data_IF_223769455720
#
_entry.id   IF_223769455720
#
_cell.length_a   1.000
_cell.length_b   1.000
_cell.length_c   1.000
_cell.angle_alpha   90.00
_cell.angle_beta   90.00
_cell.angle_gamma   90.00
#
_symmetry.space_group_name_H-M   'P 1'
#
loop_
_entity.id
_entity.type
_entity.pdbx_description
1 polymer ?
#
# COMPACT_ATOMS: atom_id res chain seq x y z
N UNK A 1 24.45 27.55 27.29
CA UNK A 1 24.02 27.42 28.87
C UNK A 1 24.97 26.68 29.62
N UNK A 2 25.70 27.02 30.58
CA UNK A 2 26.35 27.60 31.37
C UNK A 2 25.37 27.26 32.51
N UNK A 3 25.60 27.16 34.03
CA UNK A 3 26.73 28.29 34.70
C UNK A 3 26.77 27.45 36.05
N UNK A 4 27.62 27.68 36.81
CA UNK A 4 27.73 28.13 37.77
C UNK A 4 29.43 28.95 38.17
N UNK A 5 29.57 29.82 38.70
CA UNK A 5 30.86 30.63 38.84
C UNK A 5 31.00 31.72 40.32
N UNK A 6 32.20 32.34 40.75
CA UNK A 6 32.28 32.81 41.71
C UNK A 6 32.38 31.98 43.26
N UNK A 7 33.53 32.33 43.85
CA UNK A 7 34.67 33.56 44.13
C UNK A 7 34.50 34.05 45.27
N UNK A 8 35.69 34.54 46.08
CA UNK A 8 36.59 35.42 46.04
C UNK A 8 37.21 35.48 47.65
N UNK A 9 38.71 36.21 47.17
CA UNK A 9 39.75 37.06 48.38
C UNK A 9 40.23 36.38 49.60
N UNK A 10 41.27 36.88 49.80
CA UNK A 10 42.32 38.13 49.74
C UNK A 10 43.52 37.32 50.09
N UNK A 11 44.56 38.20 49.61
CA UNK A 11 45.59 38.76 49.93
C UNK A 11 46.78 38.20 51.13
N UNK A 12 48.07 38.05 50.89
CA UNK A 12 49.21 38.96 50.07
C UNK A 12 50.13 39.11 50.58
N UNK A 13 51.63 38.60 50.38
CA UNK A 13 52.92 39.09 50.41
C UNK A 13 53.45 38.76 51.51
N UNK A 14 55.25 37.80 51.04
CA UNK A 14 56.48 38.29 50.83
C UNK A 14 57.01 37.71 50.88
N UNK A 15 58.05 37.05 49.94
CA UNK A 15 59.65 36.95 50.12
C UNK A 15 60.41 36.23 51.32
N UNK A 16 60.43 34.31 50.97
CA UNK A 16 61.63 34.00 51.71
C UNK A 16 62.97 33.80 50.94
N UNK A 17 64.31 34.38 50.96
CA UNK A 17 65.32 34.15 50.22
C UNK A 17 66.09 33.37 51.09
N UNK A 18 66.91 32.25 50.53
CA UNK A 18 67.81 31.39 50.45
C UNK A 18 67.75 29.76 50.10
N UNK A 19 68.64 29.88 48.88
CA UNK A 19 69.65 28.44 48.78
C UNK A 19 69.22 26.88 48.73
N UNK A 20 69.09 26.68 48.02
CA UNK A 20 70.26 25.36 47.34
C UNK A 20 70.43 24.20 48.11
N UNK A 21 69.86 23.64 47.57
CA UNK A 21 70.38 21.77 47.09
C UNK A 21 69.14 21.06 46.72
N UNK A 22 70.25 19.85 45.83
CA UNK A 22 69.57 19.18 44.99
C UNK A 22 68.91 19.09 43.05
N UNK A 23 70.35 19.68 42.88
CA UNK A 23 69.89 19.41 41.15
C UNK A 23 70.50 18.00 40.88
N UNK A 24 69.56 16.98 41.46
CA UNK A 24 70.02 15.89 40.48
C UNK A 24 68.97 14.53 40.64
N UNK A 25 67.65 15.33 40.89
CA UNK A 25 66.83 14.21 40.84
C UNK A 25 65.84 14.44 39.09
N UNK A 26 66.08 15.71 38.84
CA UNK A 26 65.61 16.39 37.39
C UNK A 26 66.03 15.58 36.51
N UNK A 27 67.06 15.23 36.35
CA UNK A 27 68.37 15.06 35.24
C UNK A 27 67.43 13.58 34.71
N UNK A 28 67.25 12.70 35.16
CA UNK A 28 66.95 10.94 35.25
C UNK A 28 64.85 10.90 34.86
N UNK A 29 64.53 12.12 34.73
CA UNK A 29 63.09 12.52 34.85
C UNK A 29 62.38 12.96 33.18
N UNK A 30 63.45 13.44 32.67
CA UNK A 30 63.41 13.66 31.55
C UNK A 30 63.71 12.76 29.93
N UNK A 31 64.56 11.94 30.23
CA UNK A 31 64.61 10.45 29.20
C UNK A 31 63.25 9.88 29.33
N UNK A 32 62.78 9.45 30.90
CA UNK A 32 61.78 8.95 30.78
C UNK A 32 60.43 9.48 30.22
N UNK A 33 60.46 10.91 30.25
CA UNK A 33 59.09 11.88 29.86
C UNK A 33 58.83 11.03 27.83
N UNK A 34 60.29 11.76 27.61
CA UNK A 34 60.57 11.27 26.27
C UNK A 34 60.33 10.11 25.66
N UNK A 35 60.49 8.92 26.67
CA UNK A 35 60.32 7.35 26.34
C UNK A 35 58.98 7.39 26.29
N UNK A 36 58.09 8.20 27.43
CA UNK A 36 56.33 7.91 27.61
C UNK A 36 55.46 8.94 26.26
N UNK A 37 56.68 9.92 25.35
CA UNK A 37 55.64 10.83 24.34
C UNK A 37 56.22 10.06 23.26
N UNK A 38 56.79 9.52 23.39
CA UNK A 38 57.20 8.92 21.70
C UNK A 38 55.74 7.99 21.47
N UNK A 39 55.16 8.66 20.54
CA UNK A 39 54.37 8.28 19.62
C UNK A 39 53.96 7.00 19.29
N UNK A 40 53.71 5.74 20.07
CA UNK A 40 53.49 4.80 19.40
C UNK A 40 53.12 4.94 17.76
N UNK A 41 54.00 4.62 16.88
CA UNK A 41 53.46 4.44 15.63
C UNK A 41 52.75 3.42 15.31
N UNK A 42 50.96 4.03 15.02
CA UNK A 42 50.43 2.83 14.85
C UNK A 42 50.87 2.61 13.56
N UNK A 43 51.64 0.89 13.59
CA UNK A 43 51.80 0.39 12.58
C UNK A 43 50.87 -0.07 11.99
N UNK A 44 49.95 0.00 10.70
CA UNK A 44 48.80 -0.37 10.17
C UNK A 44 49.61 -1.45 9.03
N UNK A 45 49.63 -2.97 9.76
CA UNK A 45 49.92 -4.05 8.65
C UNK A 45 49.10 -3.84 7.64
N UNK A 46 49.36 -3.48 6.27
CA UNK A 46 48.58 -3.78 5.61
C UNK A 46 49.13 -5.13 4.86
N UNK A 47 47.89 -5.63 4.41
CA UNK A 47 48.88 -6.90 3.87
C UNK A 47 48.94 -7.18 2.42
N UNK A 48 50.32 -7.61 2.39
CA UNK A 48 51.33 -7.69 0.91
C UNK A 48 51.57 -9.04 0.78
N UNK A 49 51.04 -9.10 -0.72
CA UNK A 49 51.25 -10.13 -1.64
C UNK A 49 52.77 -10.39 -2.05
N UNK A 50 53.75 -11.01 -1.64
CA UNK A 50 54.70 -11.12 -2.18
C UNK A 50 54.79 -11.68 -3.87
N UNK A 51 54.89 -10.58 -4.99
CA UNK A 51 55.19 -10.73 -6.36
C UNK A 51 55.93 -12.32 -6.54
N UNK A 52 56.62 -12.74 -6.15
CA UNK A 52 57.97 -13.34 -6.05
C UNK A 52 57.16 -15.24 -6.21
N UNK A 53 56.19 -15.20 -5.48
CA UNK A 53 55.62 -16.47 -5.09
C UNK A 53 55.10 -16.88 -6.35
N UNK A 54 55.05 -16.07 -7.35
CA UNK A 54 53.82 -16.33 -8.69
C UNK A 54 54.55 -16.34 -10.01
N UNK A 55 56.12 -15.85 -9.72
CA UNK A 55 56.99 -15.30 -10.95
C UNK A 55 58.21 -15.17 -10.22
N UNK A 56 59.57 -15.75 -11.12
CA UNK A 56 60.84 -15.86 -10.96
C UNK A 56 61.13 -14.04 -11.37
N UNK A 57 60.06 -13.56 -12.36
CA UNK A 57 60.05 -12.19 -12.76
C UNK A 57 58.90 -10.93 -12.44
N UNK A 58 59.57 -10.64 -10.96
CA UNK A 58 57.80 -9.63 -10.63
C UNK A 58 57.75 -8.61 -11.46
N UNK A 59 58.25 -8.13 -12.27
CA UNK A 59 57.78 -6.95 -13.36
C UNK A 59 56.85 -8.01 -14.13
N UNK A 60 56.59 -8.91 -14.53
CA UNK A 60 55.91 -9.38 -14.88
C UNK A 60 54.41 -10.52 -14.75
N UNK A 61 54.67 -9.84 -12.75
CA UNK A 61 53.05 -10.05 -12.15
C UNK A 61 52.57 -8.87 -12.36
N UNK A 62 50.85 -8.71 -12.68
CA UNK A 62 50.30 -7.95 -12.25
C UNK A 62 50.01 -7.40 -11.16
N UNK A 63 49.32 -6.43 -11.01
CA UNK A 63 49.00 -5.80 -9.69
C UNK A 63 48.15 -6.30 -8.75
N UNK A 64 48.99 -6.23 -7.60
CA UNK A 64 48.18 -7.22 -6.79
C UNK A 64 47.39 -6.24 -5.74
N UNK A 65 47.94 -4.92 -5.52
CA UNK A 65 47.16 -4.18 -4.82
C UNK A 65 45.52 -4.13 -4.42
N UNK A 66 44.78 -4.59 -5.48
CA UNK A 66 43.42 -4.88 -5.12
C UNK A 66 43.02 -5.76 -4.49
N UNK A 67 44.16 -6.63 -4.28
CA UNK A 67 43.72 -8.22 -3.55
C UNK A 67 44.37 -8.19 -2.08
N UNK A 68 45.25 -7.09 -1.56
CA UNK A 68 45.96 -6.30 -0.50
C UNK A 68 44.96 -6.29 0.42
N UNK A 69 44.13 -5.03 -0.04
CA UNK A 69 43.06 -4.32 -0.23
C UNK A 69 41.79 -5.41 0.20
N UNK A 70 41.37 -6.33 -0.09
CA UNK A 70 40.68 -7.56 0.08
C UNK A 70 39.66 -7.27 -0.87
N UNK A 71 39.75 -7.03 -2.34
CA UNK A 71 38.97 -7.42 -3.07
C UNK A 71 39.86 -9.16 -3.80
N UNK A 72 39.02 -9.96 -4.37
CA UNK A 72 38.54 -11.15 -5.04
C UNK A 72 39.29 -10.96 -6.01
N UNK A 73 38.62 -10.38 -6.80
CA UNK A 73 39.04 -10.20 -8.23
C UNK A 73 39.17 -8.29 -8.54
N UNK A 74 39.97 -7.84 -9.77
CA UNK A 74 39.59 -6.61 -10.00
C UNK A 74 38.65 -6.21 -10.58
N UNK A 75 38.14 -5.25 -10.36
CA UNK A 75 36.90 -4.42 -11.44
C UNK A 75 36.89 -4.79 -12.89
N UNK A 76 36.15 -4.68 -13.38
CA UNK A 76 35.49 -5.24 -14.85
C UNK A 76 34.04 -5.91 -14.93
N UNK A 77 34.48 -6.10 -16.24
CA UNK A 77 32.61 -7.41 -16.65
C UNK A 77 33.02 -8.92 -16.28
N UNK A 78 32.05 -8.99 -15.84
CA UNK A 78 31.87 -10.44 -15.32
C UNK A 78 30.28 -11.30 -15.62
N UNK A 79 30.45 -12.39 -16.28
CA UNK A 79 29.16 -13.43 -16.43
C UNK A 79 28.53 -13.64 -15.16
N UNK A 80 27.30 -13.16 -14.32
CA UNK A 80 27.21 -13.89 -13.36
C UNK A 80 25.98 -13.96 -13.03
N UNK A 81 25.46 -15.01 -12.42
CA UNK A 81 23.71 -15.32 -12.39
C UNK A 81 23.75 -13.91 -10.47
N UNK A 82 22.24 -13.48 -11.12
CA UNK A 82 22.13 -12.38 -10.29
C UNK A 82 20.70 -13.16 -9.56
N UNK A 83 21.16 -13.24 -8.00
CA UNK A 83 19.68 -13.41 -7.20
C UNK A 83 19.62 -12.60 -6.30
N UNK A 84 18.33 -12.28 -6.18
CA UNK A 84 17.54 -11.27 -5.10
C UNK A 84 16.50 -11.89 -4.72
N UNK A 85 16.94 -11.62 -3.30
CA UNK A 85 16.18 -12.21 -1.94
C UNK A 85 16.21 -13.82 -2.11
N UNK A 86 17.41 -14.36 -2.41
CA UNK A 86 17.64 -15.75 -2.62
C UNK A 86 17.04 -16.43 -3.54
N UNK A 87 16.27 -15.59 -4.56
CA UNK A 87 15.24 -15.79 -5.85
C UNK A 87 16.30 -15.56 -7.39
N UNK A 88 16.55 -16.61 -7.95
CA UNK A 88 17.20 -16.53 -9.29
C UNK A 88 16.36 -15.57 -9.99
N UNK A 89 17.32 -14.35 -10.99
CA UNK A 89 16.50 -13.06 -11.64
C UNK A 89 16.70 -14.26 -13.08
N UNK A 90 17.91 -14.10 -13.17
CA UNK A 90 18.65 -14.19 -14.79
C UNK A 90 20.63 -14.13 -14.99
N UNK A 91 21.04 -14.33 -15.46
CA UNK A 91 22.65 -15.06 -15.93
C UNK A 91 23.04 -13.81 -17.07
N UNK A 92 23.63 -12.35 -16.81
CA UNK A 92 24.01 -11.27 -17.59
C UNK A 92 25.29 -10.90 -16.95
N UNK A 93 26.10 -9.97 -18.27
CA UNK A 93 27.75 -9.74 -17.92
C UNK A 93 27.05 -8.53 -17.21
N UNK A 94 27.71 -8.11 -16.04
CA UNK A 94 27.47 -6.78 -14.94
C UNK A 94 28.58 -6.10 -15.37
N UNK A 95 28.99 -4.72 -14.86
CA UNK A 95 29.94 -4.41 -15.02
C UNK A 95 30.50 -4.06 -13.45
N UNK A 96 31.47 -4.49 -12.76
CA UNK A 96 31.47 -4.08 -11.29
C UNK A 96 32.86 -2.85 -11.36
N UNK A 97 32.45 -1.84 -10.87
CA UNK A 97 33.04 -0.52 -10.42
C UNK A 97 33.76 -0.76 -9.14
N UNK A 98 34.93 -0.54 -9.04
CA UNK A 98 35.46 -0.56 -7.46
C UNK A 98 34.63 0.18 -6.31
N UNK A 99 34.17 0.01 -5.23
CA UNK A 99 33.83 0.90 -3.94
C UNK A 99 34.28 1.77 -3.32
N UNK A 100 33.92 1.80 -2.27
CA UNK A 100 34.44 3.14 -1.88
C UNK A 100 35.59 3.31 -0.98
N UNK A 101 36.58 3.45 -1.07
CA UNK A 101 38.09 3.43 -0.43
C UNK A 101 38.60 2.49 -0.66
N UNK A 102 38.28 1.59 -2.24
CA UNK A 102 38.62 0.59 -2.92
C UNK A 102 38.38 -0.73 -2.57
N UNK A 103 37.59 -0.59 -1.42
CA UNK A 103 37.02 -2.26 -0.42
C UNK A 103 35.97 -2.59 -1.25
N UNK A 104 35.56 -3.89 -1.85
CA UNK A 104 34.61 -4.51 -2.57
C UNK A 104 34.48 -3.88 -4.19
N UNK A 105 33.47 -4.31 -4.57
CA UNK A 105 33.05 -4.47 -5.64
C UNK A 105 31.68 -3.84 -5.79
N UNK A 106 31.27 -3.20 -6.74
CA UNK A 106 30.08 -2.79 -6.96
C UNK A 106 29.60 -2.27 -8.32
N UNK A 107 28.27 -3.27 -8.18
CA UNK A 107 27.23 -4.09 -9.86
C UNK A 107 26.91 -2.44 -10.37
N UNK A 108 27.37 -2.23 -11.22
CA UNK A 108 26.82 -1.14 -12.11
C UNK A 108 25.25 -2.05 -12.41
N UNK A 109 24.35 -1.48 -12.26
CA UNK A 109 22.90 -2.13 -12.62
C UNK A 109 21.79 -0.60 -13.02
N UNK A 110 21.48 -1.09 -13.71
CA UNK A 110 20.10 0.32 -14.23
C UNK A 110 18.92 0.18 -13.80
N UNK A 111 18.30 1.42 -13.91
CA UNK A 111 16.95 1.35 -13.55
C UNK A 111 16.07 0.23 -14.07
N UNK A 112 16.00 0.08 -15.45
CA UNK A 112 15.39 -0.87 -16.51
C UNK A 112 15.64 -2.19 -15.41
N UNK A 113 16.75 -2.93 -15.27
CA UNK A 113 17.29 -4.17 -14.84
C UNK A 113 16.99 -4.23 -13.46
N UNK A 114 16.89 -3.36 -12.27
CA UNK A 114 16.20 -3.25 -11.58
C UNK A 114 14.62 -3.42 -11.38
N UNK A 115 14.10 -2.96 -12.20
CA UNK A 115 12.56 -2.55 -12.44
C UNK A 115 12.02 -4.41 -12.82
N UNK A 116 12.80 -4.50 -13.76
CA UNK A 116 12.80 -5.82 -14.27
C UNK A 116 12.51 -7.09 -13.22
N UNK A 117 13.85 -6.97 -12.57
CA UNK A 117 13.82 -7.95 -11.02
C UNK A 117 13.08 -7.92 -9.94
N UNK A 118 11.84 -6.80 -10.08
CA UNK A 118 10.64 -6.39 -9.52
C UNK A 118 10.94 -5.02 -8.14
N UNK A 119 12.03 -4.61 -8.24
CA UNK A 119 12.34 -2.99 -7.61
C UNK A 119 11.29 -2.42 -8.13
N UNK A 120 10.55 -1.92 -7.04
CA UNK A 120 9.46 -0.51 -7.50
C UNK A 120 9.95 0.55 -7.95
N UNK A 121 10.05 1.16 -8.68
CA UNK A 121 11.08 2.21 -8.83
C UNK A 121 10.06 3.54 -8.41
N UNK A 122 8.84 3.39 -8.18
CA UNK A 122 7.82 4.71 -7.33
C UNK A 122 7.77 4.75 -6.01
N UNK A 123 8.68 3.68 -5.13
CA UNK A 123 8.93 3.58 -3.74
C UNK A 123 10.26 4.32 -3.16
N UNK A 124 11.29 4.42 -4.18
CA UNK A 124 12.52 4.79 -3.92
C UNK A 124 12.59 6.43 -4.68
N UNK A 125 12.95 7.41 -3.73
CA UNK A 125 12.80 8.85 -4.12
C UNK A 125 13.96 8.94 -4.73
N UNK A 126 13.75 9.84 -5.68
CA UNK A 126 15.37 10.10 -7.06
C UNK A 126 15.25 8.93 -7.89
N UNK A 127 14.86 7.93 -8.12
CA UNK A 127 15.51 6.64 -8.82
C UNK A 127 14.66 7.09 -10.11
N UNK A 128 13.51 7.75 -10.48
CA UNK A 128 12.82 8.57 -11.44
C UNK A 128 13.70 9.78 -12.52
N UNK A 129 14.49 10.51 -11.36
CA UNK A 129 15.25 10.91 -11.95
C UNK A 129 16.37 10.96 -12.71
N UNK A 130 17.23 9.64 -12.12
CA UNK A 130 18.20 9.07 -13.06
C UNK A 130 17.80 8.83 -14.39
N UNK A 131 19.29 9.56 -15.57
CA UNK A 131 19.19 8.70 -16.71
C UNK A 131 18.79 7.36 -16.57
N UNK A 132 18.32 6.95 -17.90
CA UNK A 132 17.60 5.37 -18.25
C UNK A 132 19.42 4.62 -18.18
N UNK A 133 20.32 4.62 -18.49
CA UNK A 133 21.24 4.11 -18.47
C UNK A 133 22.33 4.09 -17.74
N UNK A 134 22.40 4.83 -16.69
CA UNK A 134 23.07 4.96 -15.75
C UNK A 134 23.08 4.08 -14.81
N UNK A 135 24.61 3.88 -13.71
CA UNK A 135 24.34 2.69 -12.63
C UNK A 135 23.32 3.78 -11.37
N UNK A 136 22.83 3.06 -10.57
CA UNK A 136 21.92 3.25 -9.88
C UNK A 136 23.01 2.95 -8.48
N UNK A 137 22.76 3.84 -8.02
CA UNK A 137 24.09 4.10 -6.73
C UNK A 137 22.90 3.85 -5.49
N UNK A 138 22.72 1.83 -5.53
CA UNK A 138 21.94 1.37 -4.78
C UNK A 138 22.20 1.38 -3.24
N UNK A 139 23.45 1.39 -2.78
CA UNK A 139 23.27 1.63 -1.28
C UNK A 139 23.34 3.06 -0.70
N UNK A 140 23.51 4.04 -1.78
CA UNK A 140 23.20 5.25 -1.19
C UNK A 140 21.51 5.79 -0.91
N UNK A 141 20.90 4.64 -1.90
CA UNK A 141 19.31 5.62 -2.20
C UNK A 141 18.71 4.45 -1.56
N UNK A 142 18.80 3.35 -1.44
CA UNK A 142 18.17 1.89 -0.36
C UNK A 142 18.80 1.22 0.65
N UNK A 143 18.18 1.93 1.67
CA UNK A 143 18.66 1.73 3.05
C UNK A 143 18.20 0.26 2.85
N UNK A 144 19.39 -0.22 4.66
CA UNK A 144 18.97 -1.69 4.48
C UNK A 144 19.20 -2.95 3.33
N UNK A 145 19.85 -2.11 2.17
CA UNK A 145 20.16 -3.29 1.19
C UNK A 145 21.59 -3.77 1.17
N UNK A 146 22.09 -5.04 1.11
CA UNK A 146 23.35 -5.58 0.74
C UNK A 146 23.67 -6.33 -0.55
N UNK A 147 24.95 -5.99 -1.08
CA UNK A 147 25.25 -6.56 -2.02
C UNK A 147 26.47 -7.36 -1.84
N UNK A 148 26.39 -8.54 -2.22
CA UNK A 148 27.51 -9.65 -2.15
C UNK A 148 27.97 -10.57 -3.18
N UNK A 149 28.78 -10.42 -4.00
CA UNK A 149 29.52 -10.99 -5.35
C UNK A 149 30.40 -12.32 -4.71
N UNK A 150 29.61 -13.23 -4.79
CA UNK A 150 30.95 -14.37 -4.70
C UNK A 150 31.43 -15.29 -6.05
N UNK A 151 32.65 -14.57 -6.32
CA UNK A 151 33.12 -14.56 -7.30
C UNK A 151 33.40 -16.50 -8.00
N UNK A 152 33.64 -17.39 -6.83
CA UNK A 152 34.04 -18.87 -6.78
C UNK A 152 32.58 -19.28 -7.25
N UNK A 153 31.39 -19.02 -7.41
CA UNK A 153 30.43 -19.21 -8.04
C UNK A 153 29.63 -18.49 -8.95
N UNK A 154 30.30 -16.93 -9.22
CA UNK A 154 29.72 -16.29 -10.59
C UNK A 154 28.59 -15.85 -9.98
N UNK A 155 28.22 -15.59 -8.70
CA UNK A 155 26.82 -15.38 -7.96
C UNK A 155 27.06 -14.00 -7.75
N UNK A 156 26.06 -12.98 -7.81
CA UNK A 156 25.68 -11.56 -7.10
C UNK A 156 24.60 -11.73 -6.39
N UNK A 157 24.50 -11.73 -5.55
CA UNK A 157 23.35 -11.85 -4.06
C UNK A 157 23.35 -10.07 -4.33
N UNK A 158 22.06 -10.02 -4.13
CA UNK A 158 21.19 -8.52 -4.12
C UNK A 158 20.02 -9.07 -2.43
N UNK A 159 20.02 -7.92 -1.74
CA UNK A 159 18.95 -8.20 -0.33
C UNK A 159 18.44 -6.88 -0.43
N UNK A 160 17.46 -7.27 -0.51
CA UNK A 160 16.80 -5.61 -1.46
C UNK A 160 15.70 -5.76 0.19
N UNK A 161 15.23 -4.65 1.15
CA UNK A 161 13.84 -5.10 1.97
C UNK A 161 13.01 -4.63 1.05
N UNK A 162 11.52 -5.39 1.79
CA UNK A 162 10.92 -5.41 0.75
C UNK A 162 9.78 -4.89 0.83
N UNK A 163 9.47 -3.71 1.44
CA UNK A 163 8.83 -2.17 1.58
C UNK A 163 9.52 -1.74 0.20
N UNK A 164 10.52 -1.85 -0.64
CA UNK A 164 11.71 -1.32 -2.06
C UNK A 164 10.29 -2.48 -3.10
N UNK A 165 10.22 -3.22 -2.85
CA UNK A 165 9.86 -4.69 -3.96
C UNK A 165 8.60 -4.07 -4.68
N UNK A 166 8.49 -4.26 -5.96
CA UNK A 166 6.67 -4.33 -6.01
C UNK A 166 6.01 -4.95 -5.66
N UNK A 167 4.89 -4.73 -5.09
CA UNK A 167 3.73 -5.32 -4.23
C UNK A 167 3.38 -6.35 -5.19
N UNK A 168 3.75 -7.15 -5.37
CA UNK A 168 3.25 -8.95 -6.09
C UNK A 168 2.35 -9.55 -4.49
N UNK A 169 1.04 -9.65 -4.36
CA UNK A 169 0.57 -9.52 -3.12
C UNK A 169 0.51 -11.21 -3.51
N UNK A 170 -0.13 -12.00 -2.98
CA UNK A 170 -0.14 -13.68 -2.88
C UNK A 170 -1.42 -13.83 -3.91
N UNK A 171 -1.02 -14.22 -5.00
CA UNK A 171 -2.41 -14.52 -6.09
C UNK A 171 -2.66 -13.63 -6.98
N UNK A 172 -1.66 -12.37 -7.24
CA UNK A 172 -1.67 -11.66 -7.94
C UNK A 172 -1.38 -12.16 -9.70
N UNK A 173 -2.12 -11.59 -10.36
CA UNK A 173 -1.54 -12.12 -11.86
C UNK A 173 -1.94 -10.70 -12.65
N UNK A 174 -0.85 -10.93 -13.36
CA UNK A 174 -0.19 -9.51 -14.25
C UNK A 174 -1.56 -9.39 -15.27
N UNK A 175 -1.36 -8.06 -15.55
CA UNK A 175 -3.12 -7.63 -16.33
C UNK A 175 -2.95 -8.09 -17.57
N UNK A 176 -1.21 -8.26 -18.18
CA UNK A 176 -1.36 -8.57 -19.20
C UNK A 176 -1.50 -10.28 -19.82
N UNK A 177 -2.14 -11.27 -18.86
CA UNK A 177 -2.54 -12.27 -19.02
C UNK A 177 -4.21 -12.52 -18.64
N UNK A 178 -4.77 -11.10 -18.74
CA UNK A 178 -6.03 -11.08 -19.45
C UNK A 178 -6.86 -11.03 -19.99
N UNK A 179 -7.71 -12.45 -20.47
CA UNK A 179 -8.17 -12.34 -21.74
C UNK A 179 -10.11 -11.78 -21.91
N UNK A 180 -10.22 -10.78 -22.75
CA UNK A 180 -10.74 -10.27 -23.30
C UNK A 180 -12.37 -11.31 -23.36
N UNK A 181 -11.66 -12.66 -23.69
CA UNK A 181 -12.88 -13.79 -24.33
C UNK A 181 -13.06 -13.65 -25.55
N UNK A 182 -13.57 -14.45 -26.27
CA UNK A 182 -14.04 -14.84 -27.66
C UNK A 182 -15.38 -14.12 -28.02
N UNK A 183 -15.64 -13.45 -29.35
CA UNK A 183 -16.82 -13.16 -29.77
C UNK A 183 -17.84 -14.09 -29.59
N UNK A 184 -19.18 -13.81 -28.68
CA UNK A 184 -19.84 -14.90 -28.71
C UNK A 184 -21.06 -13.64 -28.83
N UNK A 185 -22.36 -14.79 -29.02
CA UNK A 185 -23.80 -14.46 -29.16
C UNK A 185 -24.29 -15.16 -27.80
N UNK A 186 -25.15 -15.03 -26.93
CA UNK A 186 -25.22 -15.38 -25.60
C UNK A 186 -27.19 -15.13 -25.57
N UNK A 187 -27.57 -16.27 -25.38
CA UNK A 187 -28.95 -16.17 -24.70
C UNK A 187 -29.39 -17.52 -23.73
N UNK A 188 -29.67 -16.95 -22.80
CA UNK A 188 -30.44 -17.52 -21.56
C UNK A 188 -31.93 -17.47 -21.28
N UNK A 189 -32.95 -18.36 -21.40
CA UNK A 189 -34.07 -18.14 -21.47
C UNK A 189 -34.89 -19.34 -19.78
N UNK A 190 -35.82 -18.71 -18.98
CA UNK A 190 -36.26 -18.94 -18.03
C UNK A 190 -38.00 -18.98 -17.96
N UNK A 191 -38.40 -20.06 -18.57
CA UNK A 191 -40.21 -19.86 -18.62
C UNK A 191 -40.76 -20.83 -17.55
N UNK A 192 -41.64 -20.09 -16.85
CA UNK A 192 -42.78 -20.42 -15.50
C UNK A 192 -43.96 -20.52 -16.53
N UNK A 193 -44.77 -21.47 -15.52
CA UNK A 193 -46.11 -21.06 -16.27
C UNK A 193 -46.52 -22.29 -15.09
N UNK A 194 -48.31 -21.95 -14.38
CA UNK A 194 -49.02 -22.13 -13.39
C UNK A 194 -50.73 -22.31 -13.65
N UNK A 195 -51.56 -23.12 -13.78
CA UNK A 195 -52.72 -23.16 -13.57
C UNK A 195 -53.21 -23.23 -12.13
N UNK A 196 -54.30 -22.12 -11.60
CA UNK A 196 -54.78 -22.35 -10.32
C UNK A 196 -56.46 -22.33 -10.97
N UNK A 197 -56.81 -23.63 -9.83
CA UNK A 197 -58.35 -23.79 -10.21
C UNK A 197 -59.19 -22.85 -9.02
N UNK A 198 -59.72 -22.36 -9.16
CA UNK A 198 -60.56 -21.98 -8.07
C UNK A 198 -61.86 -22.43 -7.19
N UNK A 199 -62.57 -22.62 -6.69
CA UNK A 199 -64.24 -23.75 -6.47
C UNK A 199 -64.70 -22.70 -6.72
N UNK A 200 -64.67 -21.44 -6.78
CA UNK A 200 -65.51 -20.53 -7.30
C UNK A 200 -64.66 -19.33 -7.81
N UNK A 201 -65.20 -18.67 -9.47
CA UNK A 201 -64.59 -18.23 -9.92
C UNK A 201 -63.46 -18.73 -11.37
N UNK A 202 -63.38 -20.09 -11.79
CA UNK A 202 -62.72 -20.27 -12.79
C UNK A 202 -61.52 -20.91 -12.63
N UNK A 203 -61.14 -21.22 -13.48
CA UNK A 203 -59.36 -21.35 -13.84
C UNK A 203 -58.77 -20.36 -13.70
N UNK A 204 -57.60 -20.10 -13.47
CA UNK A 204 -56.40 -18.69 -14.38
C UNK A 204 -55.62 -19.50 -14.67
N UNK A 205 -54.76 -18.74 -15.60
CA UNK A 205 -53.28 -19.60 -16.08
C UNK A 205 -52.71 -18.48 -16.37
N UNK A 206 -50.95 -18.64 -15.78
CA UNK A 206 -50.18 -17.37 -15.75
C UNK A 206 -48.91 -18.33 -16.52
N UNK A 207 -48.31 -17.50 -17.07
CA UNK A 207 -46.48 -17.81 -17.61
C UNK A 207 -45.75 -16.36 -17.65
N UNK A 208 -44.69 -16.79 -17.37
CA UNK A 208 -43.61 -15.81 -17.46
C UNK A 208 -42.84 -16.25 -17.94
N UNK A 209 -42.27 -15.36 -18.97
CA UNK A 209 -40.66 -16.01 -19.48
C UNK A 209 -39.93 -14.65 -19.86
N UNK A 210 -38.65 -15.04 -18.92
CA UNK A 210 -37.19 -14.29 -18.75
C UNK A 210 -36.20 -14.85 -19.65
N UNK A 211 -35.96 -13.79 -20.77
CA UNK A 211 -35.03 -13.87 -21.84
C UNK A 211 -33.90 -13.01 -21.50
N UNK A 212 -32.91 -13.32 -21.20
CA UNK A 212 -31.42 -13.13 -21.15
C UNK A 212 -30.31 -12.89 -22.58
N UNK A 213 -30.42 -12.21 -23.25
CA UNK A 213 -29.92 -11.87 -24.26
C UNK A 213 -28.50 -11.04 -24.32
N UNK A 214 -27.56 -11.53 -24.64
CA UNK A 214 -25.72 -10.87 -24.59
C UNK A 214 -25.11 -11.03 -26.32
N UNK A 215 -24.39 -10.37 -26.51
CA UNK A 215 -23.15 -10.34 -27.23
C UNK A 215 -21.99 -9.56 -26.48
N UNK A 216 -20.77 -10.74 -27.06
CA UNK A 216 -19.75 -10.06 -26.32
C UNK A 216 -18.76 -10.27 -27.40
N UNK A 217 -18.18 -8.85 -27.68
CA UNK A 217 -17.52 -8.35 -29.12
C UNK A 217 -16.03 -8.05 -28.32
N UNK A 218 -14.89 -8.57 -28.24
CA UNK A 218 -13.79 -8.25 -27.62
C UNK A 218 -14.00 -8.17 -26.00
N UNK A 219 -13.60 -6.93 -25.59
CA UNK A 219 -13.27 -6.36 -24.66
C UNK A 219 -15.08 -6.04 -23.76
N UNK A 220 -15.77 -5.67 -25.26
CA UNK A 220 -17.69 -4.94 -25.11
C UNK A 220 -18.41 -6.34 -24.79
N UNK A 221 -19.22 -6.46 -23.65
CA UNK A 221 -20.10 -7.10 -23.37
C UNK A 221 -21.79 -6.25 -23.25
N UNK A 222 -22.26 -6.53 -24.19
CA UNK A 222 -23.75 -6.07 -24.03
C UNK A 222 -24.62 -7.16 -24.04
N UNK A 223 -25.57 -6.64 -22.95
CA UNK A 223 -26.84 -7.15 -21.94
C UNK A 223 -28.28 -6.70 -22.33
N UNK A 224 -29.07 -7.91 -22.50
CA UNK A 224 -30.60 -7.06 -22.58
C UNK A 224 -31.10 -8.24 -21.80
N UNK A 225 -32.16 -7.83 -21.05
CA UNK A 225 -33.24 -8.56 -20.00
C UNK A 225 -34.35 -7.93 -20.27
N UNK A 226 -35.25 -8.80 -20.88
CA UNK A 226 -36.75 -8.64 -21.34
C UNK A 226 -37.40 -9.90 -20.69
N UNK A 227 -38.71 -9.88 -20.53
CA UNK A 227 -39.96 -10.31 -20.16
C UNK A 227 -40.90 -10.28 -20.24
N UNK A 228 -41.73 -11.60 -20.84
CA UNK A 228 -42.97 -11.82 -21.15
C UNK A 228 -43.99 -11.96 -20.20
N UNK A 229 -44.91 -11.38 -19.54
CA UNK A 229 -45.96 -11.99 -18.80
C UNK A 229 -46.97 -12.61 -19.38
N UNK A 230 -47.85 -13.57 -18.85
CA UNK A 230 -49.18 -14.04 -19.56
C UNK A 230 -50.29 -13.85 -18.63
N UNK A 231 -51.25 -13.51 -18.05
CA UNK A 231 -52.04 -13.99 -17.10
C UNK A 231 -53.62 -14.01 -18.23
N UNK A 232 -54.33 -14.76 -17.85
CA UNK A 232 -55.87 -15.41 -18.55
C UNK A 232 -56.57 -15.71 -17.14
N UNK A 233 -57.67 -14.95 -16.99
CA UNK A 233 -58.78 -15.25 -15.60
C UNK A 233 -59.70 -14.15 -16.12
N UNK A 234 -60.62 -14.85 -15.26
CA UNK A 234 -62.63 -14.34 -15.21
C UNK A 234 -62.49 -13.13 -14.75
N UNK A 235 -61.08 -12.06 -14.06
CA UNK A 235 -61.11 -10.69 -13.82
C UNK A 235 -60.10 -9.64 -14.82
N UNK A 236 -59.22 -10.48 -15.12
CA UNK A 236 -58.25 -9.56 -16.21
C UNK A 236 -57.43 -10.60 -17.18
N UNK A 237 -57.04 -10.26 -18.65
CA UNK A 237 -56.23 -10.67 -19.21
C UNK A 237 -55.11 -9.99 -19.39
N UNK A 238 -53.96 -10.10 -19.20
CA UNK A 238 -52.67 -9.81 -19.52
C UNK A 238 -51.57 -10.56 -20.42
N UNK A 239 -51.10 -10.06 -21.54
CA UNK A 239 -50.22 -10.83 -22.39
C UNK A 239 -49.45 -9.46 -22.61
N UNK A 240 -47.82 -9.13 -22.40
CA UNK A 240 -47.44 -8.22 -22.29
C UNK A 240 -45.97 -8.67 -22.71
N UNK A 241 -44.97 -7.84 -23.19
CA UNK A 241 -43.34 -7.69 -23.08
C UNK A 241 -43.28 -6.40 -22.55
N UNK A 242 -42.39 -6.70 -21.40
CA UNK A 242 -41.76 -5.89 -20.55
C UNK A 242 -40.51 -6.09 -21.02
N UNK A 243 -39.84 -4.19 -21.40
CA UNK A 243 -38.20 -4.33 -21.54
C UNK A 243 -37.49 -4.27 -19.98
N UNK A 244 -36.71 -4.87 -19.35
CA UNK A 244 -36.31 -4.34 -17.70
C UNK A 244 -34.86 -3.90 -18.33
N UNK A 245 -34.12 -4.01 -18.85
CA UNK A 245 -32.67 -3.12 -18.73
C UNK A 245 -31.46 -3.50 -20.30
N UNK A 246 -30.93 -2.63 -20.26
CA UNK A 246 -30.45 -2.76 -21.46
C UNK A 246 -28.66 -2.11 -21.19
N UNK A 247 -28.03 -2.69 -21.25
CA UNK A 247 -26.65 -2.55 -20.83
C UNK A 247 -25.01 -2.97 -21.79
N UNK A 248 -24.61 -1.88 -21.77
CA UNK A 248 -23.01 -2.24 -22.55
C UNK A 248 -21.94 -1.64 -21.30
N UNK A 249 -21.41 -2.73 -20.92
CA UNK A 249 -19.60 -3.07 -20.19
C UNK A 249 -18.48 -3.28 -20.89
N UNK A 250 -17.62 -2.38 -20.08
CA UNK A 250 -16.26 -2.77 -20.61
C UNK A 250 -15.76 -2.53 -19.34
N UNK A 251 -14.29 -3.45 -19.07
CA UNK A 251 -13.41 -2.87 -17.89
C UNK A 251 -12.12 -1.84 -18.89
N UNK A 252 -11.98 -1.33 -18.02
CA UNK A 252 -10.66 -0.17 -18.08
C UNK A 252 -9.61 -0.82 -17.18
N UNK A 253 -8.99 -1.54 -17.95
CA UNK A 253 -7.26 -2.47 -16.95
C UNK A 253 -6.69 -1.38 -16.26
N UNK A 254 -6.08 -0.17 -17.16
CA UNK A 254 -5.43 0.56 -16.84
C UNK A 254 -5.69 1.69 -15.34
N UNK A 255 -7.18 1.49 -15.60
CA UNK A 255 -7.85 2.45 -13.96
C UNK A 255 -8.33 0.87 -12.82
N UNK A 256 -8.43 -0.56 -13.51
CA UNK A 256 -8.87 -1.12 -12.66
C UNK A 256 -10.39 -0.88 -11.97
N UNK A 257 -10.99 -0.45 -13.36
CA UNK A 257 -12.18 -0.03 -13.00
C UNK A 257 -13.49 -0.93 -14.18
N UNK A 258 -14.77 -0.70 -13.75
CA UNK A 258 -15.51 -0.94 -14.80
C UNK A 258 -16.72 0.50 -15.84
N UNK A 259 -16.41 0.29 -17.22
CA UNK A 259 -17.34 1.57 -17.26
C UNK A 259 -18.50 1.07 -17.90
N UNK A 260 -19.82 1.05 -17.68
CA UNK A 260 -21.08 0.77 -17.63
C UNK A 260 -21.94 1.80 -18.18
N UNK A 261 -22.54 1.63 -19.42
CA UNK A 261 -23.23 2.36 -20.65
C UNK A 261 -24.67 1.93 -20.60
N UNK A 262 -25.65 2.69 -20.58
CA UNK A 262 -26.95 2.20 -20.59
C UNK A 262 -27.87 2.17 -19.41
N UNK A 263 -28.21 1.21 -18.99
CA UNK A 263 -29.54 0.78 -17.02
C UNK A 263 -28.09 0.15 -16.59
N UNK A 264 -28.59 0.72 -15.34
CA UNK A 264 -27.90 0.15 -14.48
C UNK A 264 -27.85 0.96 -13.31
N UNK A 265 -27.36 0.41 -11.95
CA UNK A 265 -27.57 1.03 -10.57
C UNK A 265 -26.63 1.51 -9.88
N UNK A 266 -26.75 2.75 -9.14
CA UNK A 266 -25.58 3.27 -8.05
C UNK A 266 -25.64 2.10 -6.82
N UNK A 267 -24.34 1.54 -6.34
CA UNK A 267 -24.20 1.01 -4.83
C UNK A 267 -24.49 1.81 -3.51
N UNK A 268 -24.97 1.02 -2.76
CA UNK A 268 -25.80 1.47 -1.62
C UNK A 268 -24.60 2.19 -0.71
N UNK A 269 -23.21 1.88 -0.66
CA UNK A 269 -22.60 2.43 0.22
C UNK A 269 -22.29 3.40 0.81
N UNK A 270 -23.01 4.82 0.67
CA UNK A 270 -22.35 6.27 0.82
C UNK A 270 -23.88 6.45 0.69
N UNK A 271 -24.74 6.22 -0.23
CA UNK A 271 -26.23 6.98 -0.68
C UNK A 271 -26.95 6.26 -0.81
N UNK A 272 -28.24 6.19 -0.89
CA UNK A 272 -29.32 5.00 -1.31
C UNK A 272 -28.78 4.55 -2.78
N UNK A 273 -28.98 3.62 -2.87
CA UNK A 273 -29.29 2.83 -4.23
C UNK A 273 -30.52 3.34 -5.60
N UNK A 274 -29.37 4.13 -6.32
CA UNK A 274 -30.76 4.22 -7.40
C UNK A 274 -30.72 3.48 -8.59
N UNK A 275 -31.65 3.11 -9.46
CA UNK A 275 -31.30 2.99 -10.81
C UNK A 275 -31.85 3.77 -11.65
N UNK A 276 -30.65 3.78 -12.42
CA UNK A 276 -30.84 5.07 -13.57
C UNK A 276 -30.37 4.84 -15.13
N UNK A 277 -30.15 5.41 -16.08
CA UNK A 277 -29.64 4.96 -17.16
C UNK A 277 -28.50 6.55 -17.58
N UNK A 278 -27.74 5.80 -18.28
CA UNK A 278 -26.91 6.86 -18.09
C UNK A 278 -25.42 6.26 -18.73
N UNK A 279 -24.22 6.88 -18.23
CA UNK A 279 -23.07 6.44 -18.25
C UNK A 279 -22.41 6.60 -16.52
N UNK A 280 -21.72 4.82 -16.36
CA UNK A 280 -20.89 4.80 -14.44
C UNK A 280 -19.44 4.80 -15.41
N UNK A 281 -18.44 5.00 -14.29
CA UNK A 281 -17.35 4.56 -14.03
C UNK A 281 -16.88 4.25 -12.86
N UNK A 282 -16.99 3.25 -12.30
CA UNK A 282 -16.74 2.25 -11.04
C UNK A 282 -15.21 1.90 -10.91
N UNK A 283 -14.57 1.53 -9.66
CA UNK A 283 -13.70 0.66 -9.43
C UNK A 283 -14.11 -0.60 -9.42
N UNK A 284 -13.57 -1.95 -9.67
CA UNK A 284 -13.80 -2.95 -9.46
C UNK A 284 -13.14 -3.80 -8.63
N UNK A 285 -13.58 -4.48 -7.53
CA UNK A 285 -12.73 -4.88 -6.73
C UNK A 285 -12.79 -6.55 -6.80
N UNK A 286 -13.36 -6.90 -7.73
CA UNK A 286 -12.81 -7.92 -8.36
C UNK A 286 -12.17 -8.11 -9.26
N UNK A 287 -11.20 -7.07 -10.11
CA UNK A 287 -9.54 -6.47 -10.47
C UNK A 287 -8.64 -6.96 -9.62
N UNK A 288 -9.03 -7.21 -8.00
CA UNK A 288 -7.55 -7.06 -6.90
C UNK A 288 -7.41 -8.46 -6.45
N UNK A 289 -6.54 -8.97 -6.34
CA UNK A 289 -6.44 -10.26 -5.72
C UNK A 289 -7.43 -10.56 -4.75
N UNK A 290 -7.45 -11.93 -4.44
CA UNK A 290 -7.91 -11.87 -3.34
C UNK A 290 -7.67 -12.07 -1.49
N UNK A 291 -6.22 -11.96 -1.92
CA UNK A 291 -5.96 -11.70 -0.79
C UNK A 291 -5.69 -10.10 -0.19
N UNK A 292 -5.93 -9.30 -1.30
CA UNK A 292 -6.16 -7.49 -1.22
C UNK A 292 -7.68 -7.23 -1.22
N UNK A 293 -9.03 -7.94 -1.43
CA UNK A 293 -10.07 -8.12 -1.28
C UNK A 293 -10.40 -7.44 0.45
N UNK A 294 -11.18 -6.36 0.18
CA UNK A 294 -12.07 -5.97 1.70
C UNK A 294 -10.96 -5.40 2.66
N UNK A 295 -11.54 -4.80 3.59
CA UNK A 295 -10.17 -4.22 4.52
C UNK A 295 -9.73 -5.34 5.63
N UNK A 296 -8.14 -5.22 5.58
CA UNK A 296 -7.48 -6.07 6.60
C UNK A 296 -6.35 -4.80 7.29
N UNK A 297 -5.93 -5.10 8.27
CA UNK A 297 -4.97 -3.86 8.54
C UNK A 297 -3.36 -4.41 8.22
N UNK A 298 -3.12 -3.26 7.44
CA UNK A 298 -1.43 -3.47 6.61
C UNK A 298 -0.14 -3.11 7.95
N UNK A 299 0.36 -4.56 8.26
CA UNK A 299 1.28 -4.68 9.27
C UNK A 299 2.73 -3.93 8.80
N UNK A 300 3.01 -3.01 9.38
CA UNK A 300 4.62 -2.30 8.88
C UNK A 300 5.04 -3.37 10.00
N UNK A 301 6.69 -2.75 10.08
CA UNK A 301 7.71 -3.96 10.50
C UNK A 301 8.64 -3.67 10.32
N UNK A 302 10.09 -4.03 10.63
CA UNK A 302 11.75 -4.03 10.42
C UNK A 302 12.20 -5.33 11.12
N UNK A 303 12.58 -6.06 10.36
CA UNK A 303 13.60 -6.92 10.68
C UNK A 303 15.31 -7.12 10.77
N UNK A 304 15.72 -7.05 11.75
CA UNK A 304 17.36 -6.45 11.55
C UNK A 304 18.07 -7.40 10.94
N UNK A 305 17.08 -8.81 10.62
CA UNK A 305 18.17 -9.83 9.50
C UNK A 305 17.26 -10.51 8.57
N UNK A 306 17.75 -11.66 7.86
CA UNK A 306 16.23 -12.62 7.67
C UNK A 306 15.72 -13.01 8.68
N UNK A 307 14.41 -12.81 8.55
CA UNK A 307 13.56 -12.75 9.68
C UNK A 307 12.13 -14.03 9.12
N UNK A 308 11.71 -14.51 9.72
CA UNK A 308 10.36 -15.26 9.65
C UNK A 308 9.75 -14.69 10.28
N UNK A 309 8.34 -13.66 9.69
CA UNK A 309 7.25 -13.68 10.08
C UNK A 309 6.25 -14.22 10.15
N UNK A 310 5.03 -14.29 11.43
CA UNK A 310 4.29 -14.73 11.50
C UNK A 310 2.63 -14.29 12.05
N UNK A 311 1.72 -14.56 11.61
CA UNK A 311 0.35 -13.68 11.80
C UNK A 311 -0.18 -14.87 12.77
N UNK A 312 -1.01 -14.42 14.07
CA UNK A 312 -1.73 -15.44 14.19
C UNK A 312 -3.18 -14.67 14.97
N UNK A 313 -4.46 -15.34 14.27
CA UNK A 313 -5.79 -14.92 14.90
C UNK A 313 -6.52 -15.90 15.55
N UNK A 314 -6.80 -15.52 16.69
CA UNK A 314 -7.89 -16.59 17.53
C UNK A 314 -6.90 -17.25 17.55
N UNK A 315 -5.37 -17.42 17.52
CA UNK A 315 -4.60 -18.69 18.04
C UNK A 315 -4.09 -19.72 16.93
N UNK A 316 -5.12 -19.03 15.69
CA UNK A 316 -4.56 -20.05 14.39
C UNK A 316 -3.81 -19.18 13.93
N UNK A 317 -2.72 -19.83 13.30
CA UNK A 317 -1.43 -19.47 12.06
C UNK A 317 -2.19 -18.68 10.51
N UNK A 318 -2.24 -17.60 10.66
CA UNK A 318 -3.07 -17.20 9.28
C UNK A 318 -2.17 -16.88 8.48
N UNK A 319 -0.95 -16.48 8.24
CA UNK A 319 0.21 -16.05 7.73
C UNK A 319 1.48 -16.26 8.13
N UNK A 320 2.27 -16.97 7.70
CA UNK A 320 3.59 -17.23 7.46
C UNK A 320 4.60 -16.61 6.31
N UNK A 321 5.57 -15.94 6.27
CA UNK A 321 6.38 -16.04 5.54
C UNK A 321 8.03 -15.17 5.74
N UNK A 322 9.00 -15.26 5.01
CA UNK A 322 10.29 -14.81 5.21
C UNK A 322 10.25 -13.55 4.44
N UNK A 323 11.38 -12.48 5.23
CA UNK A 323 11.00 -11.33 4.78
C UNK A 323 12.86 -11.18 4.90
N UNK A 324 13.48 -10.48 4.02
CA UNK A 324 14.93 -10.19 4.06
C UNK A 324 14.79 -8.87 5.59
N UNK A 325 16.41 -8.64 5.34
CA UNK A 325 16.63 -7.53 6.11
C UNK A 325 15.98 -6.21 5.94
N UNK A 326 15.78 -5.30 7.21
CA UNK A 326 15.40 -4.25 6.87
C UNK A 326 13.34 -3.92 6.70
N UNK A 327 13.15 -2.69 6.70
CA UNK A 327 11.49 -2.37 6.59
C UNK A 327 10.71 -3.25 5.54
N UNK A 328 9.75 -3.81 5.92
CA UNK A 328 8.62 -4.71 5.27
C UNK A 328 7.36 -4.28 5.65
N UNK A 329 6.57 -4.67 4.50
CA UNK A 329 5.00 -4.42 4.91
C UNK A 329 4.43 -5.42 4.82
N UNK A 330 2.98 -5.77 5.49
CA UNK A 330 2.19 -6.86 4.65
C UNK A 330 1.01 -6.44 5.00
N UNK A 331 0.52 -6.14 3.22
CA UNK A 331 -0.70 -5.76 2.82
C UNK A 331 -1.42 -7.37 2.22
N UNK A 332 -1.37 -8.14 2.12
CA UNK A 332 -1.70 -9.39 1.15
C UNK A 332 -2.32 -10.34 2.66
N UNK A 333 -2.96 -9.86 3.89
CA UNK A 333 -3.87 -10.50 4.35
C UNK A 333 -5.40 -10.55 4.14
N UNK A 334 -5.33 -11.64 4.19
CA UNK A 334 -7.03 -11.72 3.65
C UNK A 334 -8.09 -11.45 4.36
N UNK A 335 -9.09 -10.34 4.05
CA UNK A 335 -10.39 -10.36 5.13
C UNK A 335 -10.65 -11.36 5.88
N UNK A 336 -10.23 -11.53 6.87
CA UNK A 336 -10.90 -12.68 7.78
C UNK A 336 -12.82 -11.66 8.23
N UNK A 337 -13.72 -12.02 7.93
CA UNK A 337 -15.35 -11.43 8.32
C UNK A 337 -15.40 -11.38 9.71
N UNK A 338 -14.41 -12.24 10.90
CA UNK A 338 -14.89 -12.21 11.98
C UNK A 338 -13.39 -10.81 12.01
N UNK A 339 -13.96 -9.99 13.74
CA UNK A 339 -13.48 -9.32 14.13
C UNK A 339 -12.09 -10.13 15.52
N UNK A 340 -11.18 -10.02 15.39
CA UNK A 340 -10.35 -10.21 16.13
C UNK A 340 -8.84 -10.07 15.90
N UNK A 341 -7.91 -9.45 16.92
CA UNK A 341 -6.65 -9.02 17.09
C UNK A 341 -5.74 -10.09 16.17
N UNK A 342 -4.70 -9.54 15.63
CA UNK A 342 -3.74 -10.09 15.05
C UNK A 342 -2.42 -10.01 15.99
N UNK A 343 -1.87 -11.20 16.14
CA UNK A 343 -1.00 -11.59 16.88
C UNK A 343 0.49 -11.64 16.03
N UNK A 344 1.29 -10.46 15.84
CA UNK A 344 2.20 -10.66 14.83
C UNK A 344 3.79 -11.05 15.53
N UNK A 345 4.22 -11.69 15.14
CA UNK A 345 5.56 -12.97 15.75
C UNK A 345 6.95 -12.63 14.35
N UNK A 346 7.94 -11.83 14.61
CA UNK A 346 8.91 -11.44 13.92
C UNK A 346 9.58 -12.53 14.72
N UNK A 347 10.18 -13.50 13.67
CA UNK A 347 11.82 -14.56 14.50
C UNK A 347 12.97 -14.49 13.59
N UNK A 348 13.63 -13.51 14.72
CA UNK A 348 15.00 -13.78 13.48
C UNK A 348 16.15 -14.36 13.68
N UNK A 349 17.24 -14.04 12.71
CA UNK A 349 17.89 -16.02 12.59
C UNK A 349 18.89 -16.33 13.64
N UNK A 350 19.04 -14.78 14.52
CA UNK A 350 19.29 -15.31 16.03
C UNK A 350 19.20 -16.09 17.03
N UNK A 351 17.44 -15.91 16.78
CA UNK A 351 16.54 -16.73 17.53
C UNK A 351 15.72 -15.93 18.45
N UNK A 352 15.83 -14.90 18.84
CA UNK A 352 15.43 -13.49 19.77
C UNK A 352 13.81 -13.55 18.76
N UNK A 353 12.95 -12.85 19.15
CA UNK A 353 11.45 -12.68 18.81
C UNK A 353 11.06 -11.91 18.93
N UNK A 354 9.62 -10.60 18.63
CA UNK A 354 9.44 -9.55 18.52
C UNK A 354 8.16 -10.15 18.11
N UNK A 355 7.37 -9.82 19.49
CA UNK A 355 5.75 -9.95 19.43
C UNK A 355 5.02 -8.87 19.53
N UNK A 356 4.08 -8.29 18.88
CA UNK A 356 3.03 -7.36 19.02
C UNK A 356 2.11 -7.28 18.62
N UNK A 357 0.56 -7.10 19.15
CA UNK A 357 -0.31 -6.82 18.93
C UNK A 357 -1.05 -5.90 17.77
N UNK A 358 -1.65 -6.27 16.98
CA UNK A 358 -2.57 -5.36 15.79
C UNK A 358 -3.82 -5.54 15.93
N UNK A 359 -4.49 -4.59 16.73
CA UNK A 359 -6.24 -4.71 17.06
C UNK A 359 -6.95 -4.61 15.40
N UNK A 360 -7.93 -5.59 15.64
CA UNK A 360 -8.49 -5.86 14.06
C UNK A 360 -10.20 -5.62 14.25
N UNK A 361 -10.47 -4.83 13.71
CA UNK A 361 -11.96 -4.62 13.54
C UNK A 361 -12.59 -4.22 12.28
N UNK A 362 -13.37 -4.89 11.81
CA UNK A 362 -14.01 -4.25 10.14
C UNK A 362 -15.22 -3.50 10.16
N UNK A 363 -15.53 -2.33 9.36
CA UNK A 363 -16.77 -1.93 8.93
C UNK A 363 -17.17 -2.11 7.45
N UNK A 364 -18.01 -2.39 6.94
CA UNK A 364 -17.91 -2.36 5.65
C UNK A 364 -17.27 -1.27 4.41
N UNK A 365 -17.24 0.27 4.90
CA UNK A 365 -17.16 1.22 4.45
C UNK A 365 -15.52 1.24 4.39
N UNK A 366 -14.70 0.67 5.51
CA UNK A 366 -13.60 0.44 5.36
C UNK A 366 -12.85 0.29 4.16
N UNK A 367 -11.64 0.70 3.88
CA UNK A 367 -10.78 0.75 2.65
C UNK A 367 -9.27 0.79 3.69
N UNK A 368 -8.65 -0.21 2.74
CA UNK A 368 -7.33 -1.23 3.05
C UNK A 368 -6.16 0.54 3.00
N UNK A 369 -5.72 0.01 3.39
CA UNK A 369 -3.96 1.67 3.09
C UNK A 369 -3.69 1.48 1.34
N UNK A 370 -3.59 2.53 1.13
CA UNK A 370 -3.37 2.64 -0.34
C UNK A 370 -4.62 2.50 -1.20
N UNK A 371 -5.28 1.77 -0.99
CA UNK A 371 -6.32 1.40 -1.86
C UNK A 371 -7.83 2.58 -1.81
N UNK A 372 -8.12 2.68 -3.26
CA UNK A 372 -9.12 4.01 -3.29
C UNK A 372 -10.24 3.38 -4.13
N UNK A 373 -11.40 3.35 -3.22
CA UNK A 373 -12.51 2.53 -4.42
C UNK A 373 -13.32 4.04 -4.73
N UNK A 374 -13.65 4.28 -5.78
CA UNK A 374 -14.58 5.50 -6.49
C UNK A 374 -15.74 5.02 -7.51
N UNK A 375 -17.05 5.44 -7.74
CA UNK A 375 -18.02 5.75 -8.54
C UNK A 375 -17.67 7.01 -8.99
N UNK A 376 -18.12 7.25 -10.45
CA UNK A 376 -18.85 8.24 -10.87
C UNK A 376 -20.13 7.72 -11.55
N UNK A 377 -21.01 8.52 -11.64
CA UNK A 377 -21.96 8.05 -12.58
C UNK A 377 -22.84 9.71 -12.88
N UNK A 378 -23.92 9.34 -14.11
CA UNK A 378 -24.22 10.46 -14.98
C UNK A 378 -25.14 9.72 -15.83
N UNK A 379 -26.18 10.37 -15.21
CA UNK A 379 -27.73 9.87 -15.88
C UNK A 379 -29.06 10.46 -15.56
N UNK A 380 -30.13 9.26 -16.31
CA UNK A 380 -31.59 10.03 -15.58
C UNK A 380 -31.89 8.77 -14.67
N UNK A 381 -32.80 9.18 -13.91
CA UNK A 381 -33.16 8.41 -12.65
C UNK A 381 -34.28 7.41 -13.31
N UNK A 382 -34.15 6.40 -12.86
CA UNK A 382 -35.69 5.47 -13.04
C UNK A 382 -35.67 4.89 -12.01
N UNK A 383 -37.07 5.09 -11.52
CA UNK A 383 -37.13 3.81 -10.50
C UNK A 383 -38.36 2.88 -11.08
N UNK A 384 -38.28 2.65 -12.36
CA UNK A 384 -39.72 1.64 -13.25
C UNK A 384 -41.67 2.20 -12.69
N UNK A 385 -41.37 3.06 -12.14
CA UNK A 385 -42.92 3.93 -11.85
C UNK A 385 -43.18 4.93 -12.39
N UNK A 386 -44.37 5.18 -13.36
CA UNK A 386 -45.14 5.83 -14.13
C UNK A 386 -45.36 6.88 -13.25
N UNK A 387 -45.13 7.39 -11.68
CA UNK A 387 -45.67 8.34 -11.00
C UNK A 387 -44.72 9.04 -10.71
N UNK A 388 -43.35 8.96 -11.15
CA UNK A 388 -41.87 9.30 -10.41
C UNK A 388 -41.62 10.48 -11.83
N UNK A 389 -40.97 11.18 -11.81
CA UNK A 389 -39.99 12.21 -12.98
C UNK A 389 -38.94 11.06 -13.18
N UNK A 390 -38.45 11.41 -14.33
CA UNK A 390 -37.03 11.10 -14.68
C UNK A 390 -35.54 11.94 -14.59
N UNK A 391 -35.43 12.45 -13.43
CA UNK A 391 -34.17 14.03 -13.39
C UNK A 391 -33.22 13.58 -13.84
N UNK A 392 -32.53 13.97 -14.79
CA UNK A 392 -31.01 13.70 -14.52
C UNK A 392 -30.82 14.14 -13.39
N UNK A 393 -29.02 13.00 -13.34
CA UNK A 393 -28.35 13.69 -11.88
C UNK A 393 -26.94 13.16 -12.39
N UNK A 394 -26.18 13.87 -11.43
CA UNK A 394 -24.64 13.35 -11.39
C UNK A 394 -24.27 13.13 -10.04
N UNK A 395 -23.23 11.93 -9.93
CA UNK A 395 -23.13 11.50 -8.43
C UNK A 395 -21.64 11.56 -8.41
N UNK A 396 -20.88 11.27 -7.41
CA UNK A 396 -19.44 10.74 -7.38
C UNK A 396 -19.32 10.69 -5.86
N UNK A 397 -18.67 9.40 -5.54
CA UNK A 397 -18.20 8.49 -4.34
C UNK A 397 -16.91 8.24 -4.43
N UNK A 398 -16.13 8.62 -3.09
CA UNK A 398 -14.35 8.45 -3.03
C UNK A 398 -14.31 7.97 -2.14
N UNK A 399 -13.70 7.01 -1.64
CA UNK A 399 -13.61 6.08 -0.61
C UNK A 399 -11.78 5.38 -0.38
N UNK A 400 -11.27 6.50 0.67
CA UNK A 400 -9.40 6.37 0.64
C UNK A 400 -9.42 5.89 1.56
N UNK A 401 -8.34 4.50 1.81
CA UNK A 401 -7.69 4.02 2.74
C UNK A 401 -6.49 4.58 3.27
N UNK A 402 -6.52 5.23 4.31
CA UNK A 402 -5.26 6.22 5.10
C UNK A 402 -3.94 5.25 5.99
N UNK A 403 -3.08 5.56 6.22
CA UNK A 403 -1.94 4.77 6.88
C UNK A 403 -2.20 4.85 8.06
N UNK A 404 -3.18 5.56 9.07
CA UNK A 404 -3.40 5.61 10.45
C UNK A 404 -3.88 4.66 10.62
N UNK A 405 -3.16 3.54 10.73
CA UNK A 405 -3.24 1.85 10.68
C UNK A 405 -4.66 1.34 10.57
N UNK A 406 -4.88 1.57 9.14
CA UNK A 406 -6.27 1.02 8.55
C UNK A 406 -7.03 1.65 9.20
N UNK A 407 -7.03 2.69 10.29
CA UNK A 407 -8.43 2.84 11.18
C UNK A 407 -9.46 4.32 10.49
N UNK A 408 -8.70 4.78 9.68
CA UNK A 408 -9.58 5.82 9.01
C UNK A 408 -9.88 5.47 7.59
N UNK A 409 -10.91 5.75 7.28
CA UNK A 409 -11.09 6.06 5.40
C UNK A 409 -11.90 7.43 5.58
N UNK A 410 -11.56 8.13 4.11
CA UNK A 410 -11.66 9.21 3.69
C UNK A 410 -12.89 9.15 2.49
N UNK A 411 -14.32 9.59 2.65
CA UNK A 411 -15.62 9.34 2.06
C UNK A 411 -15.96 10.10 1.27
N UNK A 412 -15.61 11.50 0.64
CA UNK A 412 -15.85 12.34 0.45
C UNK A 412 -17.25 12.09 -0.39
N UNK A 413 -17.76 12.40 -1.02
CA UNK A 413 -19.82 11.91 -2.06
C UNK A 413 -19.95 13.24 -2.25
N UNK A 414 -21.35 13.28 -3.76
CA UNK A 414 -21.14 14.57 -4.11
C UNK A 414 -22.85 14.02 -4.80
N UNK A 415 -24.05 14.50 -4.98
CA UNK A 415 -25.19 14.11 -5.70
C UNK A 415 -25.81 15.56 -5.86
N UNK A 416 -25.96 15.90 -7.29
CA UNK A 416 -27.16 17.17 -7.80
C UNK A 416 -27.66 16.62 -8.49
N UNK A 417 -28.94 16.80 -8.85
CA UNK A 417 -30.18 16.61 -9.26
C UNK A 417 -30.21 17.91 -10.24
N UNK A 418 -30.79 17.68 -11.29
CA UNK A 418 -31.05 19.40 -12.42
C UNK A 418 -32.54 18.52 -12.83
N UNK A 419 -33.73 19.06 -12.36
CA UNK A 419 -35.26 19.55 -13.03
C UNK A 419 -35.42 21.08 -11.92
N UNK A 420 -36.07 21.85 -13.09
CA UNK A 420 -35.66 23.51 -12.96
C UNK A 420 -36.47 24.34 -11.44
N UNK A 421 -35.85 25.02 -11.51
CA UNK A 421 -36.03 26.23 -10.00
C UNK A 421 -35.42 25.49 -8.85
N UNK A 422 -34.94 24.61 -8.86
CA UNK A 422 -34.60 23.70 -7.22
C UNK A 422 -33.21 23.41 -7.68
N UNK A 423 -31.73 24.37 -7.50
CA UNK A 423 -30.42 23.27 -7.21
C UNK A 423 -30.39 23.14 -5.31
N UNK A 424 -30.68 22.14 -5.67
CA UNK A 424 -30.53 20.94 -4.46
C UNK A 424 -29.17 21.00 -4.69
N UNK A 425 -28.10 21.62 -3.57
CA UNK A 425 -26.64 21.50 -3.22
C UNK A 425 -26.83 19.77 -2.22
N UNK A 426 -27.29 18.56 -2.82
CA UNK A 426 -26.65 17.78 -1.67
C UNK A 426 -25.42 17.69 -1.33
N UNK A 427 -24.60 18.47 -0.52
CA UNK A 427 -23.67 17.86 -0.14
C UNK A 427 -23.48 17.34 1.06
N UNK A 428 -23.50 15.94 1.25
CA UNK A 428 -23.95 15.16 2.65
C UNK A 428 -22.23 14.91 2.85
N UNK A 429 -21.79 16.20 3.46
CA UNK A 429 -20.30 15.33 4.32
C UNK A 429 -20.40 13.89 5.02
N UNK A 430 -20.58 12.71 4.23
CA UNK A 430 -20.34 11.52 5.06
C UNK A 430 -19.45 11.81 6.38
N UNK A 431 -19.66 11.88 7.36
CA UNK A 431 -19.11 11.79 8.83
C UNK A 431 -17.43 11.60 8.58
N UNK A 432 -16.92 12.26 8.92
CA UNK A 432 -15.46 12.19 9.26
C UNK A 432 -15.61 10.59 9.93
N UNK A 433 -15.15 9.74 9.72
CA UNK A 433 -15.62 8.51 10.37
C UNK A 433 -14.68 7.73 11.50
N UNK A 434 -14.53 8.47 12.87
CA UNK A 434 -14.43 7.90 13.95
C UNK A 434 -12.99 7.61 13.91
N UNK A 435 -11.95 8.57 14.04
CA UNK A 435 -10.07 8.35 14.67
C UNK A 435 -10.97 7.89 15.81
N UNK A 436 -11.72 6.90 17.00
CA UNK A 436 -12.24 7.31 18.28
C UNK A 436 -10.77 6.54 19.16
N UNK A 437 -9.93 7.36 19.27
CA UNK A 437 -8.97 6.96 20.52
C UNK A 437 -9.89 5.97 21.34
N UNK A 438 -8.91 5.17 21.71
CA UNK A 438 -9.24 4.06 23.77
C UNK A 438 -9.17 5.02 24.52
N UNK A 439 -10.96 4.79 25.00
CA UNK A 439 -10.88 5.79 26.70
C UNK A 439 -10.28 5.06 27.54
N UNK A 440 -10.26 6.05 28.47
CA UNK A 440 -10.73 5.45 29.71
C UNK A 440 -11.90 6.71 30.34
N UNK A 441 -12.65 6.77 30.97
CA UNK A 441 -13.89 7.32 31.65
C UNK A 441 -14.63 8.93 31.71
N UNK A 442 -15.83 8.54 32.34
CA UNK A 442 -16.99 9.68 32.28
C UNK A 442 -16.55 11.12 33.27
N UNK A 443 -16.73 12.05 32.84
CA UNK A 443 -17.05 13.08 34.46
C UNK A 443 -18.35 13.67 33.87
N UNK A 444 -18.83 14.54 34.64
CA UNK A 444 -20.27 14.69 34.60
C UNK A 444 -20.55 15.68 33.66
N UNK A 445 -21.85 16.77 33.40
CA UNK A 445 -22.09 17.40 32.97
C UNK A 445 -22.66 18.45 33.74
N UNK A 446 -22.46 19.41 33.16
CA UNK A 446 -22.50 20.95 34.04
C UNK A 446 -23.66 21.54 33.27
N UNK A 447 -24.52 22.58 33.71
CA UNK A 447 -25.72 23.00 33.30
C UNK A 447 -25.97 24.32 32.10
N UNK A 448 -27.04 24.10 31.88
CA UNK A 448 -27.50 25.50 30.77
C UNK A 448 -27.15 27.08 31.42
N UNK A 449 -27.40 27.89 30.64
CA UNK A 449 -27.50 28.97 30.51
C UNK A 449 -28.39 29.50 29.34
N UNK A 450 -29.78 29.82 30.12
CA UNK A 450 -30.88 30.36 29.24
C UNK A 450 -30.40 31.86 28.46
N UNK A 451 -30.65 32.37 27.25
CA UNK A 451 -30.83 33.89 27.05
C UNK A 451 -31.74 34.11 26.81
N UNK A 452 -32.79 34.77 26.86
CA UNK A 452 -34.20 35.60 26.70
C UNK A 452 -33.74 36.68 26.26
N UNK A 453 -34.31 36.76 24.59
CA UNK A 453 -34.55 38.05 24.27
C UNK A 453 -35.72 38.19 24.06
N UNK A 454 -36.20 39.27 24.75
CA UNK A 454 -37.73 39.89 25.11
C UNK A 454 -37.80 40.35 23.45
N UNK A 455 -39.13 40.29 22.40
CA UNK A 455 -39.86 41.86 21.93
C UNK A 455 -40.77 41.88 22.17
N UNK A 456 -41.62 42.75 23.04
CA UNK A 456 -42.86 42.99 23.44
C UNK A 456 -43.30 43.33 21.29
N UNK A 457 -44.72 43.54 21.12
CA UNK A 457 -45.80 43.93 19.76
C UNK A 457 -46.86 43.91 20.59
N UNK A 458 -48.04 45.26 20.61
CA UNK A 458 -49.26 45.82 21.13
C UNK A 458 -50.16 44.71 20.99
N UNK A 459 -51.25 44.65 22.12
CA UNK A 459 -52.67 44.36 22.30
C UNK A 459 -53.71 44.91 21.32
N UNK A 460 -54.86 44.27 20.51
CA UNK A 460 -56.39 45.09 20.80
C UNK A 460 -57.14 43.67 20.60
N UNK A 461 -57.76 43.76 21.74
CA UNK A 461 -58.52 44.07 22.36
C UNK A 461 -60.05 43.78 21.72
N UNK A 462 -60.88 42.63 21.84
CA UNK A 462 -62.16 42.15 22.21
C UNK A 462 -63.60 42.17 21.26
N UNK A 463 -64.36 41.32 21.43
CA UNK A 463 -65.59 41.11 21.18
C UNK A 463 -65.80 40.34 20.07
N UNK A 464 -66.28 39.28 20.00
CA UNK A 464 -67.56 38.60 20.81
C UNK A 464 -68.02 37.50 20.32
#
# INVERSE_FOLDING_TARGET
MSYLKYGLYHLGSQCIRRNNLRSTRILARIPLFILLTSQAFSAQAEFYFNPRFLSDDPTAVADLSGFENGQEIPPGTYRVDIYLNDGYMTTRDVTFDAGDKGKGLLPCLTRGQLASMGLSTSSIAGLGELPADSCVPLLEMIEDMTIRFDVAQQRLYLTIPQAFMGNRARGSIPPELWDDGINALLLNYNFTGNTVHNDVGGSSNYAYLNLQSGLNLGAWRLRDNTTWSYSSGSANNENQWQHINTWLERDVTPLRSRLTLGDSYTNGDIFDGINFRGVQLASDDNMLPDSQKGFAPVIHGIARGTAQVSVKQNGYEIYQSTVPPGPFTINDLYAAGNSGDLQVTIKEADGSSQVFTVPYSSVPVLQREGYSRYTVTAGEYRSGNNQQEKPKFFQGTLLQGLPAAGRCTAAPSWRTATTPLTSAWGKTWGSWGRCRWMSPRPMPPCPMTAITRVSRSASSITSR
#
